data_IF_855479471946
#
_entry.id   IF_855479471946
#
_cell.length_a   1.000
_cell.length_b   1.000
_cell.length_c   1.000
_cell.angle_alpha   90.00
_cell.angle_beta   90.00
_cell.angle_gamma   90.00
#
_symmetry.space_group_name_H-M   'P 1'
#
loop_
_entity.id
_entity.type
_entity.pdbx_description
1 polymer ?
#
# COMPACT_ATOMS: atom_id res chain seq x y z
N UNK A 1 6.72 -12.69 13.18
CA UNK A 1 7.14 -13.27 12.18
C UNK A 1 7.24 -14.46 11.47
N UNK A 2 6.92 -15.30 10.60
CA UNK A 2 7.20 -16.46 9.92
C UNK A 2 7.83 -16.73 8.28
N UNK A 3 9.04 -16.74 7.98
CA UNK A 3 9.31 -16.98 6.70
C UNK A 3 8.48 -17.57 5.52
N UNK A 4 7.59 -17.69 4.63
CA UNK A 4 6.69 -18.57 3.89
C UNK A 4 7.54 -18.92 2.86
N UNK A 5 8.40 -20.01 2.63
CA UNK A 5 9.04 -20.51 1.53
C UNK A 5 8.52 -20.94 0.08
N UNK A 6 8.93 -20.92 -1.03
CA UNK A 6 8.09 -21.20 -2.13
C UNK A 6 7.99 -23.03 -2.13
N UNK A 7 8.80 -23.29 -1.20
CA UNK A 7 7.93 -24.65 -1.48
C UNK A 7 7.09 -24.93 -1.01
N UNK A 8 6.66 -24.13 0.00
CA UNK A 8 5.40 -24.30 0.80
C UNK A 8 4.34 -23.75 0.35
N UNK A 9 4.44 -22.60 -0.63
CA UNK A 9 3.41 -22.22 -1.99
C UNK A 9 3.34 -23.21 -2.83
N UNK A 10 4.18 -23.96 -3.05
CA UNK A 10 4.12 -25.02 -4.17
C UNK A 10 3.48 -26.36 -3.38
N UNK A 11 3.25 -26.56 -1.97
CA UNK A 11 2.78 -27.88 -1.75
C UNK A 11 1.14 -26.84 -1.49
N UNK A 12 1.08 -25.57 -1.06
CA UNK A 12 -0.43 -25.04 -1.23
C UNK A 12 -0.73 -25.21 -2.19
N UNK A 13 -0.13 -24.50 -3.33
CA UNK A 13 -1.06 -25.08 -4.72
C UNK A 13 -1.42 -26.12 -5.29
N UNK A 14 -0.87 -27.43 -4.67
CA UNK A 14 -1.28 -28.62 -5.03
C UNK A 14 -2.15 -29.08 -4.32
N UNK A 15 -2.37 -28.42 -3.29
CA UNK A 15 -3.44 -28.91 -2.38
C UNK A 15 -4.54 -28.33 -2.45
N UNK A 16 -5.15 -26.77 -3.05
CA UNK A 16 -6.13 -26.05 -2.57
C UNK A 16 -6.35 -25.23 -4.54
N UNK A 17 -5.17 -24.70 -5.28
CA UNK A 17 -5.16 -23.89 -6.42
C UNK A 17 -5.40 -22.95 -6.54
N UNK A 18 -6.38 -21.73 -4.73
CA UNK A 18 -6.77 -20.59 -4.75
C UNK A 18 -6.97 -20.66 -3.95
N UNK A 19 -6.68 -19.11 -3.51
CA UNK A 19 -6.62 -18.42 -2.43
C UNK A 19 -8.11 -17.46 -2.40
N UNK A 20 -8.78 -17.27 -1.25
CA UNK A 20 -9.99 -16.49 -0.78
C UNK A 20 -9.36 -15.36 -0.19
N UNK A 21 -9.94 -14.42 -0.76
CA UNK A 21 -9.25 -12.80 -0.69
C UNK A 21 -11.03 -12.12 0.07
N UNK A 22 -11.84 -11.53 0.90
CA UNK A 22 -12.81 -11.07 1.07
C UNK A 22 -13.46 -12.49 0.41
N UNK A 23 -14.34 -11.58 -0.41
CA UNK A 23 -15.61 -11.86 -1.31
C UNK A 23 -14.63 -12.73 -2.54
N UNK A 24 -13.37 -12.57 -3.12
CA UNK A 24 -13.05 -13.10 -4.27
C UNK A 24 -11.92 -14.01 -4.19
N UNK A 25 -12.94 -14.98 -5.24
CA UNK A 25 -11.51 -16.11 -5.10
C UNK A 25 -10.91 -16.11 -6.63
N UNK A 26 -9.73 -16.17 -6.39
CA UNK A 26 -8.05 -15.88 -7.06
C UNK A 26 -7.40 -17.28 -7.26
N UNK A 27 -7.54 -18.00 -8.61
CA UNK A 27 -6.10 -18.86 -8.67
C UNK A 27 -5.35 -18.60 -8.67
N UNK A 28 -4.36 -19.48 -7.95
CA UNK A 28 -2.53 -19.21 -7.64
C UNK A 28 -2.33 -20.72 -8.45
N UNK A 29 -1.26 -20.96 -8.79
CA UNK A 29 -0.20 -21.98 -9.58
C UNK A 29 -0.50 -21.95 -10.69
N UNK A 30 -1.09 -21.18 -11.42
CA UNK A 30 -1.33 -21.23 -13.11
C UNK A 30 0.13 -20.51 -13.48
N UNK A 31 0.15 -21.15 -14.69
CA UNK A 31 1.44 -20.10 -15.21
C UNK A 31 0.92 -18.97 -15.81
N UNK A 32 1.69 -17.72 -15.00
CA UNK A 32 1.67 -16.10 -15.85
C UNK A 32 1.85 -16.42 -16.98
N UNK A 33 0.88 -15.71 -17.71
CA UNK A 33 1.09 -15.41 -19.36
C UNK A 33 1.55 -13.50 -19.51
N UNK A 34 2.64 -13.41 -19.36
CA UNK A 34 3.45 -12.17 -18.97
C UNK A 34 3.65 -11.74 -20.53
N UNK A 35 3.15 -10.87 -21.03
CA UNK A 35 3.03 -10.02 -22.57
C UNK A 35 4.51 -9.08 -22.10
N UNK A 36 4.64 -8.06 -21.26
CA UNK A 36 5.07 -7.37 -21.22
C UNK A 36 6.00 -7.37 -19.71
N UNK A 37 7.02 -7.12 -19.77
CA UNK A 37 7.90 -6.87 -17.79
C UNK A 37 7.91 -5.64 -17.53
N UNK A 38 7.73 -4.74 -18.95
CA UNK A 38 7.71 -3.58 -18.16
C UNK A 38 6.83 -2.89 -19.00
N UNK A 39 6.30 -1.14 -18.56
CA UNK A 39 5.79 -0.38 -18.79
C UNK A 39 6.22 0.51 -19.95
N UNK A 40 5.46 0.67 -21.54
CA UNK A 40 5.71 1.25 -22.43
C UNK A 40 5.51 2.88 -22.23
N UNK A 41 4.97 3.45 -21.60
CA UNK A 41 4.96 4.52 -21.45
C UNK A 41 4.91 5.14 -19.63
N UNK A 42 6.23 4.99 -18.66
CA UNK A 42 6.05 5.36 -17.73
C UNK A 42 6.74 6.47 -17.87
N UNK A 43 6.28 7.57 -17.20
CA UNK A 43 6.86 8.96 -16.99
C UNK A 43 6.95 8.92 -15.14
N UNK A 44 8.26 9.39 -14.50
CA UNK A 44 8.01 10.16 -13.20
C UNK A 44 7.64 11.25 -12.83
N UNK A 45 6.46 10.94 -11.88
CA UNK A 45 5.61 12.23 -11.49
C UNK A 45 6.68 13.20 -10.95
N UNK A 46 6.52 14.57 -11.06
CA UNK A 46 7.13 15.40 -10.33
C UNK A 46 6.82 16.28 -9.76
N UNK A 47 5.28 16.33 -9.51
CA UNK A 47 4.20 17.33 -8.79
C UNK A 47 3.28 16.21 -7.91
N UNK A 48 2.93 17.11 -6.35
CA UNK A 48 2.16 16.57 -5.97
C UNK A 48 0.86 15.93 -6.09
N UNK A 49 0.58 16.08 -7.03
CA UNK A 49 -0.54 16.02 -7.56
C UNK A 49 -0.69 14.23 -8.67
N UNK A 50 -0.89 13.50 -8.02
CA UNK A 50 -0.50 11.90 -9.32
C UNK A 50 -1.95 10.97 -9.89
N UNK A 51 -1.82 11.00 -10.69
CA UNK A 51 -2.96 10.53 -11.91
C UNK A 51 -2.81 9.31 -12.41
N UNK A 52 -3.30 8.34 -12.20
CA UNK A 52 -2.68 7.03 -13.19
C UNK A 52 -3.98 6.57 -13.51
N UNK A 53 -5.05 6.46 -14.54
CA UNK A 53 -6.10 6.73 -15.06
C UNK A 53 -5.76 5.46 -15.65
N UNK A 54 -4.52 4.91 -16.12
CA UNK A 54 -4.65 3.26 -16.51
C UNK A 54 -2.90 2.65 -15.06
N UNK A 55 -4.55 1.49 -14.49
CA UNK A 55 -3.41 0.67 -13.11
C UNK A 55 -2.16 0.13 -13.42
N UNK A 56 -1.93 -0.19 -15.21
CA UNK A 56 -1.07 -0.92 -15.62
C UNK A 56 -1.31 -2.51 -15.18
N UNK A 57 -0.75 -2.87 -16.29
CA UNK A 57 -0.79 -5.08 -16.21
C UNK A 57 0.47 -5.61 -16.87
N UNK A 58 1.58 -4.85 -16.42
CA UNK A 58 2.50 -5.41 -16.60
C UNK A 58 3.23 -6.63 -15.92
N UNK A 59 4.09 -7.51 -15.83
CA UNK A 59 4.74 -8.07 -15.70
C UNK A 59 3.18 -9.63 -15.10
N UNK A 60 3.31 -9.29 -13.92
CA UNK A 60 2.03 -10.20 -12.75
C UNK A 60 1.13 -9.23 -12.59
N UNK A 61 1.16 -8.05 -12.42
CA UNK A 61 0.28 -6.78 -11.78
C UNK A 61 -0.99 -7.37 -12.51
N UNK A 62 -2.32 -7.13 -11.42
CA UNK A 62 -3.76 -7.60 -11.62
C UNK A 62 -4.78 -6.54 -10.82
N UNK A 63 -5.47 -6.52 -11.18
CA UNK A 63 -6.58 -5.52 -10.54
C UNK A 63 -7.59 -6.46 -9.80
N UNK A 64 -7.32 -7.54 -9.57
CA UNK A 64 -8.24 -8.80 -8.87
C UNK A 64 -8.06 -8.95 -7.41
N UNK A 65 -6.96 -8.41 -6.81
CA UNK A 65 -7.01 -7.81 -5.42
C UNK A 65 -7.50 -6.64 -4.72
N UNK A 66 -8.85 -6.39 -4.02
CA UNK A 66 -9.24 -5.36 -4.00
C UNK A 66 -8.69 -4.64 -2.81
N UNK A 67 -8.18 -3.23 -2.90
CA UNK A 67 -7.50 -2.51 -1.95
C UNK A 67 -5.48 -2.63 -2.50
N UNK A 68 -5.56 -3.41 -3.77
CA UNK A 68 -3.62 -3.28 -3.98
C UNK A 68 -3.79 -1.67 -5.06
N UNK A 69 -2.90 -1.26 -4.52
CA UNK A 69 -2.18 0.19 -5.12
C UNK A 69 -2.01 -0.35 -6.59
N UNK A 70 -1.55 0.70 -7.59
CA UNK A 70 -1.27 0.85 -8.76
C UNK A 70 0.27 1.33 -8.92
N UNK A 71 0.77 -0.59 -9.51
CA UNK A 71 2.30 -0.65 -9.98
C UNK A 71 3.18 0.75 -10.01
N UNK A 72 2.49 1.53 -11.07
CA UNK A 72 2.64 3.10 -11.72
C UNK A 72 3.62 3.71 -10.10
N UNK A 73 2.67 3.96 -9.22
CA UNK A 73 2.71 4.73 -8.08
C UNK A 73 4.19 3.79 -7.46
N UNK A 74 4.21 2.72 -7.32
CA UNK A 74 4.93 1.89 -6.60
C UNK A 74 6.50 2.20 -7.38
N UNK A 75 6.25 1.96 -8.70
CA UNK A 75 7.49 2.58 -9.52
C UNK A 75 7.81 3.91 -9.45
N UNK A 76 7.25 4.83 -8.99
CA UNK A 76 7.58 6.05 -9.01
C UNK A 76 8.59 6.24 -7.41
N UNK A 77 7.96 5.58 -6.43
CA UNK A 77 8.64 5.82 -5.34
C UNK A 77 9.65 5.09 -5.27
N UNK A 78 10.21 3.18 -5.88
CA UNK A 78 11.20 2.84 -5.87
C UNK A 78 12.36 3.53 -6.59
N UNK A 79 11.72 4.18 -7.96
CA UNK A 79 12.76 4.81 -8.93
C UNK A 79 13.60 6.11 -8.00
N UNK A 80 12.73 6.82 -7.78
CA UNK A 80 13.27 8.11 -6.77
C UNK A 80 13.66 7.56 -5.78
N UNK A 81 13.60 6.67 -4.79
CA UNK A 81 13.81 6.99 -2.98
C UNK A 81 14.86 5.21 -2.96
N UNK A 82 15.27 4.52 -4.13
CA UNK A 82 15.91 3.98 -3.73
C UNK A 82 17.07 2.94 -5.27
N UNK A 83 17.92 2.45 -4.83
CA UNK A 83 18.58 2.21 -6.20
C UNK A 83 18.79 0.53 -5.93
N UNK A 84 19.34 0.19 -7.64
CA UNK A 84 19.16 -1.73 -7.59
C UNK A 84 20.29 -2.00 -6.41
N UNK A 85 19.68 -3.01 -5.82
CA UNK A 85 20.61 -3.93 -4.29
C UNK A 85 19.60 -3.35 -3.10
N UNK A 86 19.49 -2.06 -2.87
CA UNK A 86 18.83 -1.69 -1.48
C UNK A 86 17.98 -2.89 -1.17
N UNK A 87 17.46 -2.84 -0.16
CA UNK A 87 16.34 -3.41 0.56
C UNK A 87 14.87 -2.47 0.83
N UNK A 88 14.24 -2.85 0.11
CA UNK A 88 12.97 -2.19 0.22
C UNK A 88 11.97 -3.32 1.06
N UNK A 89 10.91 -2.34 1.97
CA UNK A 89 9.97 -3.42 2.62
C UNK A 89 8.49 -2.89 2.37
N UNK A 90 7.97 -3.83 2.64
CA UNK A 90 5.99 -3.45 2.07
C UNK A 90 5.57 -4.48 3.51
N UNK A 91 5.33 -3.63 4.40
CA UNK A 91 5.04 -4.44 5.57
C UNK A 91 3.47 -4.61 5.79
N UNK A 92 2.86 -4.48 4.87
CA UNK A 92 1.13 -5.16 4.45
C UNK A 92 0.79 -5.47 3.15
N UNK A 93 1.60 -6.12 2.56
CA UNK A 93 2.01 -6.47 1.26
C UNK A 93 0.90 -7.28 0.17
N UNK A 94 -0.27 -7.31 0.97
CA UNK A 94 -1.07 -7.67 0.31
C UNK A 94 -0.66 -8.69 -0.87
N UNK A 95 -1.18 -8.47 -2.03
CA UNK A 95 -1.22 -9.10 -3.68
C UNK A 95 0.28 -8.98 -3.99
N UNK A 96 1.18 -8.19 -3.51
CA UNK A 96 2.90 -8.14 -3.91
C UNK A 96 3.01 -6.77 -4.83
N UNK A 97 2.30 -5.95 -5.12
CA UNK A 97 2.37 -5.22 -5.75
C UNK A 97 3.94 -4.81 -6.06
N UNK A 98 4.31 -4.47 -4.88
CA UNK A 98 5.33 -3.67 -4.64
C UNK A 98 6.89 -4.43 -5.08
N UNK A 99 6.65 -5.54 -4.32
CA UNK A 99 7.44 -7.18 -4.51
C UNK A 99 7.78 -7.00 -6.00
N UNK A 100 6.85 -7.31 -6.79
CA UNK A 100 6.45 -6.93 -8.07
C UNK A 100 7.64 -6.18 -8.58
N UNK A 101 7.39 -4.98 -8.49
CA UNK A 101 8.16 -3.93 -8.89
C UNK A 101 9.97 -3.98 -8.05
N UNK A 102 10.33 -4.49 -7.10
CA UNK A 102 11.33 -4.58 -6.80
C UNK A 102 12.22 -5.44 -6.85
N UNK A 103 11.24 -6.58 -7.97
CA UNK A 103 12.04 -8.17 -8.66
C UNK A 103 12.18 -7.54 -9.94
N UNK A 104 11.50 -6.34 -10.81
CA UNK A 104 11.54 -5.75 -12.02
C UNK A 104 12.97 -4.57 -12.34
N UNK A 105 12.67 -3.74 -11.04
CA UNK A 105 13.53 -2.97 -10.83
C UNK A 105 15.05 -3.66 -9.87
N UNK A 106 15.50 -4.33 -9.98
CA UNK A 106 16.58 -5.16 -9.39
C UNK A 106 16.92 -4.48 -7.66
N UNK A 107 15.53 -4.28 -7.07
CA UNK A 107 15.87 -3.87 -5.75
C UNK A 107 15.59 -5.17 -4.33
N UNK A 108 16.44 -5.54 -3.71
CA UNK A 108 15.86 -6.45 -2.75
C UNK A 108 14.67 -5.99 -1.78
N UNK A 109 13.81 -7.35 -1.54
CA UNK A 109 12.72 -6.87 -1.16
C UNK A 109 11.93 -7.69 0.00
N UNK A 110 11.25 -7.07 1.40
CA UNK A 110 10.70 -8.13 2.41
C UNK A 110 9.26 -7.42 2.01
N UNK A 111 8.41 -8.97 1.91
CA UNK A 111 6.84 -8.67 2.05
C UNK A 111 6.33 -9.24 3.53
N UNK A 112 5.67 -8.06 4.11
CA UNK A 112 4.85 -8.57 5.42
C UNK A 112 3.27 -8.33 5.07
N UNK A 113 2.47 -10.11 5.75
CA UNK A 113 0.93 -9.77 5.73
C UNK A 113 0.25 -10.78 7.07
N UNK A 114 -0.42 -10.19 7.30
CA UNK A 114 -1.35 -10.80 8.22
C UNK A 114 -2.31 -12.03 8.29
N UNK A 115 -2.38 -11.95 6.64
CA UNK A 115 -3.36 -12.66 6.13
C UNK A 115 -2.13 -13.51 5.23
N UNK A 116 -2.68 -15.05 5.49
CA UNK A 116 -1.52 -15.91 4.55
C UNK A 116 -1.83 -16.43 3.65
N UNK A 117 -3.13 -16.34 3.33
CA UNK A 117 -3.48 -16.40 1.89
C UNK A 117 -3.21 -15.00 0.84
N UNK A 118 -2.81 -14.10 1.17
CA UNK A 118 -2.52 -12.80 0.72
C UNK A 118 -0.83 -13.07 0.45
N UNK A 119 -0.26 -13.48 1.25
CA UNK A 119 1.36 -14.37 1.57
C UNK A 119 1.53 -15.21 0.14
N UNK A 120 0.20 -16.63 0.24
CA UNK A 120 0.39 -17.21 -0.88
C UNK A 120 0.51 -16.81 -2.29
N UNK A 121 -0.66 -15.52 -2.19
CA UNK A 121 -0.71 -14.78 -3.57
C UNK A 121 0.43 -13.92 -4.10
N UNK A 122 0.85 -13.21 -3.32
CA UNK A 122 2.24 -12.91 -3.19
C UNK A 122 3.23 -13.61 -3.85
N UNK A 123 3.25 -14.90 -3.21
CA UNK A 123 4.39 -15.96 -3.58
C UNK A 123 4.13 -16.16 -5.11
N UNK A 124 2.70 -16.36 -5.63
CA UNK A 124 2.18 -16.58 -6.74
C UNK A 124 2.37 -15.53 -8.02
N UNK A 125 2.23 -14.57 -7.68
CA UNK A 125 2.69 -13.20 -8.31
C UNK A 125 4.27 -12.87 -8.65
N UNK A 126 5.24 -13.72 -7.73
CA UNK A 126 6.71 -13.31 -7.82
C UNK A 126 7.22 -15.04 -8.65
N UNK A 127 6.39 -15.46 -9.30
CA UNK A 127 6.39 -17.08 -9.46
C UNK A 127 6.52 -16.62 -11.20
N UNK A 128 7.52 -15.84 -11.80
CA UNK A 128 8.06 -15.90 -12.91
C UNK A 128 9.28 -15.42 -12.82
N UNK A 129 10.38 -15.48 -14.28
CA UNK A 129 11.94 -15.42 -14.39
C UNK A 129 11.37 -14.48 -15.13
N UNK A 130 13.02 -13.95 -14.54
CA UNK A 130 13.22 -12.15 -15.09
C UNK A 130 14.38 -12.12 -15.50
N UNK A 131 14.74 -11.72 -16.42
CA UNK A 131 16.56 -11.65 -17.06
C UNK A 131 16.67 -10.33 -18.10
N UNK A 132 16.86 -9.37 -17.56
CA UNK A 132 16.99 -8.07 -18.46
C UNK A 132 18.04 -8.24 -18.61
N UNK A 133 18.44 -7.43 -20.13
CA UNK A 133 19.95 -6.95 -20.92
C UNK A 133 20.70 -6.01 -20.17
N UNK A 134 20.62 -6.19 -19.21
CA UNK A 134 21.07 -5.55 -18.21
C UNK A 134 22.67 -5.95 -17.55
N UNK A 135 23.92 -4.66 -18.42
CA UNK A 135 25.11 -5.43 -17.37
C UNK A 135 25.80 -5.46 -16.24
N UNK A 136 25.72 -6.15 -15.54
CA UNK A 136 25.66 -6.61 -14.18
C UNK A 136 24.79 -7.28 -13.30
N UNK A 137 23.31 -7.37 -13.89
CA UNK A 137 22.24 -7.85 -13.14
C UNK A 137 22.24 -8.62 -12.52
N UNK A 138 21.86 -8.44 -11.01
CA UNK A 138 21.76 -9.37 -9.88
C UNK A 138 20.25 -9.66 -9.70
N UNK A 139 20.00 -11.08 -9.79
CA UNK A 139 18.81 -11.23 -9.17
C UNK A 139 18.65 -10.76 -8.18
N UNK A 140 17.55 -9.99 -7.81
CA UNK A 140 16.93 -9.66 -6.04
C UNK A 140 16.69 -10.49 -5.65
N UNK A 141 17.20 -10.65 -4.02
CA UNK A 141 16.74 -11.44 -3.34
C UNK A 141 15.45 -10.76 -2.56
N UNK A 142 14.14 -11.51 -2.61
CA UNK A 142 12.55 -11.34 -2.19
C UNK A 142 12.59 -12.50 -1.13
N UNK A 143 11.95 -11.70 0.44
CA UNK A 143 11.53 -12.50 1.42
C UNK A 143 10.17 -12.26 1.79
N UNK A 144 9.32 -13.25 2.16
CA UNK A 144 7.72 -13.09 2.05
C UNK A 144 7.22 -14.31 3.56
N UNK A 145 6.84 -13.17 4.76
CA UNK A 145 6.64 -13.30 5.63
C UNK A 145 5.12 -13.62 5.66
N UNK A 146 4.79 -14.18 6.74
CA UNK A 146 2.95 -14.43 7.15
C UNK A 146 3.42 -13.79 8.74
N UNK A 147 2.93 -12.59 9.13
CA UNK A 147 3.19 -12.07 9.95
C UNK A 147 2.26 -10.71 10.48
N UNK A 148 2.61 -10.25 11.49
CA UNK A 148 2.02 -8.56 12.01
C UNK A 148 2.67 -7.57 11.97
N UNK A 149 2.40 -6.08 10.72
CA UNK A 149 3.12 -5.35 10.95
C UNK A 149 3.49 -4.41 12.13
N UNK A 150 2.53 -4.72 13.24
CA UNK A 150 3.61 -3.69 14.32
C UNK A 150 4.39 -4.65 15.56
N UNK A 151 4.84 -6.06 14.67
CA UNK A 151 5.50 -6.85 15.01
C UNK A 151 6.68 -7.23 14.07
N UNK A 152 7.96 -6.49 13.85
CA UNK A 152 8.77 -6.99 12.40
C UNK A 152 10.07 -7.52 13.44
N UNK A 153 9.79 -8.52 14.40
CA UNK A 153 10.81 -9.32 15.33
C UNK A 153 11.83 -9.73 14.58
N UNK A 154 12.07 -10.35 12.98
CA UNK A 154 12.71 -10.98 12.09
C UNK A 154 13.32 -10.09 11.37
N UNK A 155 12.86 -8.62 11.30
CA UNK A 155 13.84 -7.92 10.52
C UNK A 155 14.56 -6.55 11.40
N UNK A 156 16.23 -6.73 10.86
CA UNK A 156 17.05 -6.22 12.14
C UNK A 156 16.64 -4.47 11.88
N UNK A 157 17.36 -4.22 12.67
CA UNK A 157 17.50 -2.20 13.35
C UNK A 157 17.82 -2.22 12.26
N UNK A 158 17.24 -0.79 11.84
CA UNK A 158 17.89 0.00 10.82
C UNK A 158 18.80 -0.88 9.21
N UNK A 159 18.42 -2.25 8.87
CA UNK A 159 18.42 -2.91 7.80
C UNK A 159 17.87 -2.50 6.82
N UNK A 160 16.91 -1.90 6.26
CA UNK A 160 15.77 -1.50 5.26
C UNK A 160 16.33 -0.07 4.69
N UNK A 161 16.56 0.23 3.50
CA UNK A 161 16.69 1.46 2.67
C UNK A 161 15.58 2.47 1.99
N UNK A 162 14.23 1.54 2.26
CA UNK A 162 12.72 2.42 1.97
C UNK A 162 11.92 1.54 2.30
N UNK A 163 10.78 1.97 2.92
CA UNK A 163 9.48 1.57 3.33
C UNK A 163 8.36 1.75 2.20
N UNK A 164 7.80 1.57 1.69
CA UNK A 164 6.30 1.32 0.76
C UNK A 164 5.42 0.75 1.05
N UNK A 165 4.49 0.96 1.76
CA UNK A 165 3.23 0.10 2.21
C UNK A 165 2.14 0.80 1.92
N UNK A 166 0.67 0.25 2.43
CA UNK A 166 -0.64 0.33 1.55
C UNK A 166 -1.51 -0.44 2.90
N UNK A 167 -1.49 0.54 3.91
CA UNK A 167 -2.72 -0.04 5.04
C UNK A 167 -3.78 -0.11 4.88
N UNK A 168 -5.23 -0.76 5.37
CA UNK A 168 -5.80 -0.85 5.57
C UNK A 168 -6.76 0.04 5.95
N UNK A 169 -7.84 0.81 5.36
CA UNK A 169 -8.47 2.45 5.80
C UNK A 169 -9.38 2.03 6.52
N UNK A 170 -9.00 1.60 7.81
CA UNK A 170 -9.57 1.61 9.31
C UNK A 170 -10.45 -0.06 8.64
N UNK A 171 -11.86 0.17 8.77
CA UNK A 171 -12.58 -1.14 8.40
C UNK A 171 -13.70 -0.78 7.05
N UNK A 172 -13.15 -0.06 6.32
CA UNK A 172 -13.76 0.42 4.87
C UNK A 172 -13.68 -0.63 4.05
N UNK A 173 -12.51 -1.77 4.13
CA UNK A 173 -12.90 -2.91 3.30
C UNK A 173 -12.18 -4.02 4.62
N UNK A 174 -12.97 -4.73 5.35
CA UNK A 174 -13.06 -5.81 5.76
C UNK A 174 -12.16 -7.16 5.14
N UNK A 175 -11.21 -7.12 5.12
CA UNK A 175 -10.36 -7.95 4.65
C UNK A 175 -10.36 -9.85 4.51
N UNK A 176 -10.61 -10.05 6.12
CA UNK A 176 -10.88 -10.99 6.44
C UNK A 176 -12.22 -11.18 7.14
N UNK A 177 -13.00 -10.86 6.89
CA UNK A 177 -14.49 -10.84 7.35
C UNK A 177 -15.08 -12.10 7.30
N UNK A 178 -14.85 -13.28 6.33
CA UNK A 178 -15.00 -14.80 6.30
C UNK A 178 -14.49 -15.24 7.49
N UNK A 179 -13.20 -14.90 7.29
CA UNK A 179 -12.07 -15.73 8.43
C UNK A 179 -11.56 -15.10 9.07
N UNK A 180 -12.03 -14.45 10.26
CA UNK A 180 -10.83 -13.55 11.10
C UNK A 180 -9.81 -13.84 11.32
N UNK A 181 -8.93 -12.95 10.98
CA UNK A 181 -7.66 -12.99 11.23
C UNK A 181 -7.00 -12.09 12.04
N UNK A 182 -6.51 -12.63 13.27
CA UNK A 182 -5.78 -11.74 15.03
C UNK A 182 -4.78 -11.36 13.87
N UNK A 183 -4.62 -9.87 14.34
CA UNK A 183 -3.86 -8.61 14.03
C UNK A 183 -4.40 -7.78 12.74
N UNK A 184 -5.50 -8.50 12.05
CA UNK A 184 -6.25 -7.46 11.11
C UNK A 184 -6.76 -6.18 11.41
N UNK A 185 -6.06 -5.42 11.07
CA UNK A 185 -6.38 -4.00 10.98
C UNK A 185 -7.60 -3.26 10.74
N UNK A 186 -7.92 -4.45 9.53
CA UNK A 186 -9.39 -3.98 8.97
C UNK A 186 -10.53 -4.18 9.74
N UNK A 187 -10.50 -4.98 11.13
CA UNK A 187 -11.27 -6.10 11.74
C UNK A 187 -11.68 -5.12 12.88
N UNK A 188 -10.66 -4.26 13.26
CA UNK A 188 -11.06 -3.31 14.66
C UNK A 188 -12.29 -2.86 14.33
N UNK A 189 -12.45 -2.30 15.83
CA UNK A 189 -14.28 -2.32 16.48
C UNK A 189 -14.13 -0.52 16.16
N UNK A 190 -13.07 0.13 16.21
CA UNK A 190 -13.28 1.55 16.65
C UNK A 190 -11.62 2.29 15.98
N UNK A 191 -12.08 3.26 15.88
CA UNK A 191 -10.98 4.25 15.06
C UNK A 191 -9.85 4.65 16.04
N UNK A 192 -9.89 4.48 17.16
CA UNK A 192 -8.77 4.80 17.97
C UNK A 192 -8.06 3.30 18.51
N UNK A 193 -8.18 2.43 18.63
CA UNK A 193 -7.80 0.96 17.96
C UNK A 193 -7.00 0.75 17.05
N UNK A 194 -7.70 1.09 15.89
CA UNK A 194 -6.89 1.17 14.53
C UNK A 194 -5.68 2.44 14.91
N UNK A 195 -5.44 3.33 14.81
CA UNK A 195 -4.67 4.14 15.27
C UNK A 195 -3.87 4.12 16.17
N UNK A 196 -4.11 3.49 17.62
CA UNK A 196 -3.03 2.60 18.29
C UNK A 196 -2.18 1.72 17.56
N UNK A 197 -2.86 0.40 16.98
CA UNK A 197 -2.14 -0.09 15.57
C UNK A 197 -1.43 0.40 15.00
N UNK A 198 -1.74 1.50 14.46
CA UNK A 198 -0.69 2.08 12.72
C UNK A 198 0.35 2.90 13.97
N UNK A 199 0.03 3.48 14.95
CA UNK A 199 1.30 3.76 15.90
C UNK A 199 2.61 3.13 16.20
N UNK A 200 1.69 1.81 16.40
CA UNK A 200 2.97 0.57 16.35
C UNK A 200 3.76 0.21 15.23
N UNK A 201 2.54 0.16 13.64
CA UNK A 201 3.24 0.13 12.55
C UNK A 201 4.27 1.12 12.42
N UNK A 202 4.43 2.41 12.87
CA UNK A 202 4.86 3.47 12.71
C UNK A 202 6.34 3.28 13.70
N UNK A 203 6.02 2.66 14.95
CA UNK A 203 8.02 2.76 15.72
C UNK A 203 8.26 1.41 15.20
N UNK A 204 7.26 0.59 14.96
CA UNK A 204 9.04 -1.01 14.13
C UNK A 204 9.31 -0.15 12.63
N UNK A 205 8.25 0.55 11.93
CA UNK A 205 8.88 0.98 10.61
C UNK A 205 10.06 2.13 11.22
N UNK A 206 9.75 3.11 11.79
CA UNK A 206 10.96 3.72 12.53
C UNK A 206 12.35 2.97 13.04
N UNK A 207 12.33 1.69 13.40
CA UNK A 207 13.36 1.14 14.25
C UNK A 207 13.65 0.10 13.04
N UNK A 208 13.00 -0.25 12.00
CA UNK A 208 13.68 -0.85 10.86
C UNK A 208 14.59 -0.51 9.84
N UNK A 209 13.87 1.26 9.94
CA UNK A 209 14.33 2.23 8.95
C UNK A 209 15.59 2.50 8.97
N UNK A 210 16.80 2.48 7.90
CA UNK A 210 18.28 3.18 8.24
C UNK A 210 17.71 4.62 8.26
N UNK A 211 18.44 5.68 9.43
CA UNK A 211 18.78 7.09 9.70
C UNK A 211 18.88 7.42 8.06
N UNK A 212 18.53 8.64 8.03
CA UNK A 212 18.21 9.69 6.54
C UNK A 212 17.75 9.03 5.62
N UNK A 213 16.62 7.72 5.98
CA UNK A 213 16.10 7.21 4.54
C UNK A 213 14.49 7.49 4.64
N UNK A 214 13.75 6.45 3.93
CA UNK A 214 12.39 7.35 3.66
C UNK A 214 10.96 6.28 3.91
N UNK A 215 10.32 6.56 4.26
CA UNK A 215 9.09 5.38 4.32
C UNK A 215 7.98 6.31 4.03
N UNK A 216 7.26 5.43 2.74
CA UNK A 216 6.25 6.48 2.17
C UNK A 216 4.59 5.42 2.39
N UNK A 217 3.70 5.63 2.92
CA UNK A 217 2.48 5.44 3.01
C UNK A 217 1.07 5.82 2.25
N UNK A 218 0.47 4.86 1.44
CA UNK A 218 -0.69 5.53 1.38
C UNK A 218 -2.14 5.80 1.96
N UNK A 219 -3.02 6.16 2.10
CA UNK A 219 -4.09 6.28 3.15
C UNK A 219 -5.08 6.96 2.51
N UNK A 220 -5.97 6.66 2.54
CA UNK A 220 -7.51 7.29 2.21
C UNK A 220 -8.17 7.57 3.30
N UNK A 221 -9.20 8.31 3.04
CA UNK A 221 -10.27 8.87 4.26
C UNK A 221 -11.74 8.40 4.28
N UNK A 222 -12.73 8.29 5.12
CA UNK A 222 -13.93 7.88 4.91
C UNK A 222 -15.04 9.25 5.19
N UNK A 223 -16.31 8.64 5.57
CA UNK A 223 -17.43 9.46 6.09
C UNK A 223 -18.43 8.71 6.69
N UNK A 224 -18.35 9.21 8.09
CA UNK A 224 -19.39 8.21 8.95
C UNK A 224 -20.90 9.54 9.19
N UNK A 225 -21.90 9.16 8.71
CA UNK A 225 -23.37 9.61 8.80
C UNK A 225 -22.66 11.36 8.09
N UNK A 226 -22.29 11.05 6.61
CA UNK A 226 -21.98 11.96 5.90
C UNK A 226 -20.80 13.14 5.96
N UNK A 227 -20.35 13.17 7.39
CA UNK A 227 -19.66 13.84 7.82
C UNK A 227 -17.96 12.97 7.39
N UNK A 228 -16.84 13.89 6.95
CA UNK A 228 -16.03 13.64 6.67
C UNK A 228 -14.81 12.99 8.15
N UNK A 229 -14.57 12.14 7.73
CA UNK A 229 -13.24 11.43 8.59
C UNK A 229 -12.01 11.34 8.66
N UNK A 230 -10.54 12.08 8.82
CA UNK A 230 -9.53 12.31 8.35
C UNK A 230 -8.93 11.32 8.74
N UNK A 231 -8.81 10.32 8.91
CA UNK A 231 -7.88 9.16 8.65
C UNK A 231 -6.48 8.88 8.29
N UNK A 232 -6.40 9.48 7.04
CA UNK A 232 -4.97 9.72 6.70
C UNK A 232 -4.14 11.06 7.59
N UNK A 233 -4.50 12.01 8.29
CA UNK A 233 -3.85 12.90 8.91
C UNK A 233 -3.44 12.45 10.31
N UNK A 234 -4.72 11.53 10.55
CA UNK A 234 -3.85 10.91 12.00
C UNK A 234 -3.65 9.83 11.85
N UNK A 235 -3.47 9.24 10.65
CA UNK A 235 -2.40 8.10 10.49
C UNK A 235 -0.63 8.80 10.27
N UNK A 236 -0.85 10.22 10.04
CA UNK A 236 0.07 10.70 9.53
C UNK A 236 0.90 11.18 10.96
N UNK A 237 -0.33 11.64 11.51
CA UNK A 237 0.08 12.16 13.20
C UNK A 237 1.14 10.88 13.92
N UNK A 238 0.42 9.72 13.45
CA UNK A 238 0.93 8.39 14.57
C UNK A 238 2.13 8.65 13.76
N UNK A 239 2.98 8.35 12.51
CA UNK A 239 4.19 8.87 12.09
C UNK A 239 5.28 9.72 12.47
N UNK A 240 4.42 11.05 12.74
CA UNK A 240 5.28 11.81 13.10
C UNK A 240 5.65 11.51 15.06
N UNK A 241 4.56 11.18 15.56
CA UNK A 241 4.73 10.94 16.96
C UNK A 241 5.78 9.23 17.20
N UNK A 242 5.83 8.94 16.42
CA UNK A 242 7.01 7.90 16.26
C UNK A 242 8.81 8.64 15.95
N UNK A 243 8.47 9.77 15.46
CA UNK A 243 9.82 10.57 15.62
C UNK A 243 10.23 10.89 13.83
N UNK A 244 9.12 10.56 13.11
CA UNK A 244 9.92 10.67 11.71
C UNK A 244 9.47 12.57 11.09
N UNK A 245 9.72 12.72 10.16
CA UNK A 245 9.69 13.72 9.67
C UNK A 245 8.95 13.84 8.41
N UNK A 246 7.48 14.57 7.97
CA UNK A 246 7.17 14.88 6.66
C UNK A 246 7.51 15.48 6.12
N UNK A 247 8.04 14.37 5.02
CA UNK A 247 8.71 15.08 4.07
C UNK A 247 7.48 15.84 2.49
N UNK A 248 6.73 14.78 2.34
CA UNK A 248 5.54 14.98 1.36
C UNK A 248 4.46 14.76 1.82
N UNK A 249 3.52 15.72 1.43
CA UNK A 249 2.29 14.98 0.72
C UNK A 249 1.39 14.90 -0.79
N UNK A 250 1.14 13.73 -0.99
CA UNK A 250 0.80 13.55 -2.39
C UNK A 250 -0.27 13.46 -2.60
N UNK A 251 -1.14 13.81 -3.50
CA UNK A 251 -2.19 14.02 -3.53
C UNK A 251 -2.70 12.74 -4.29
N UNK A 252 -3.27 11.24 -4.23
CA UNK A 252 -3.66 10.36 -5.69
C UNK A 252 -5.06 10.73 -6.14
N UNK A 253 -4.99 10.85 -7.01
CA UNK A 253 -6.43 10.69 -7.75
C UNK A 253 -7.11 8.96 -7.77
N UNK A 254 -7.72 8.81 -7.58
CA UNK A 254 -8.58 7.61 -7.27
C UNK A 254 -9.65 7.38 -8.60
N UNK A 255 -9.44 6.52 -9.67
CA UNK A 255 -9.76 6.37 -10.64
C UNK A 255 -10.81 5.30 -10.52
N UNK A 256 -10.97 4.10 -10.16
CA UNK A 256 -12.01 3.08 -9.99
C UNK A 256 -13.32 3.33 -9.66
N UNK A 257 -13.58 4.97 -8.84
CA UNK A 257 -14.58 5.39 -7.89
C UNK A 257 -15.61 5.57 -9.57
N UNK A 258 -15.63 5.05 -10.46
CA UNK A 258 -16.61 5.81 -11.66
C UNK A 258 -17.94 5.23 -11.81
N UNK A 259 -17.76 4.27 -11.08
CA UNK A 259 -19.31 3.67 -10.86
C UNK A 259 -20.50 4.47 -9.57
N UNK A 260 -19.61 4.47 -8.95
CA UNK A 260 -19.72 5.18 -7.42
C UNK A 260 -20.14 6.68 -7.67
N UNK A 261 -19.02 7.67 -8.80
CA UNK A 261 -19.66 8.47 -9.31
C UNK A 261 -20.35 8.85 -10.43
N UNK A 262 -20.84 7.51 -11.05
CA UNK A 262 -21.90 8.04 -11.72
C UNK A 262 -23.24 7.37 -11.08
N UNK A 263 -23.49 6.82 -10.04
CA UNK A 263 -24.28 6.36 -9.59
C UNK A 263 -25.02 8.04 -8.91
N UNK A 264 -23.65 8.89 -7.93
CA UNK A 264 -23.68 10.24 -7.59
C UNK A 264 -24.51 10.73 -8.31
N UNK A 265 -23.56 11.23 -9.50
CA UNK A 265 -24.24 12.08 -10.38
C UNK A 265 -25.62 11.55 -10.39
N UNK A 266 -26.02 10.48 -11.24
CA UNK A 266 -27.37 10.01 -11.17
C UNK A 266 -28.65 10.39 -10.35
N UNK A 267 -28.29 10.40 -8.88
CA UNK A 267 -28.99 10.47 -7.99
C UNK A 267 -29.26 12.38 -8.01
N UNK A 268 -27.94 13.04 -8.10
CA UNK A 268 -27.71 14.53 -8.10
C UNK A 268 -28.89 15.29 -9.07
N UNK A 269 -28.53 14.48 -10.33
CA UNK A 269 -29.58 14.83 -11.83
C UNK A 269 -31.00 14.81 -11.16
N UNK A 270 -31.13 13.20 -10.81
CA UNK A 270 -32.71 13.13 -10.79
C UNK A 270 -33.38 14.11 -9.68
N UNK A 271 -32.62 15.03 -9.05
CA UNK A 271 -33.16 15.59 -8.17
C UNK A 271 -32.95 17.10 -8.19
N UNK A 272 -32.31 17.81 -9.76
CA UNK A 272 -31.83 19.08 -10.17
C UNK A 272 -32.53 19.02 -11.48
N UNK A 273 -33.54 18.79 -11.37
CA UNK A 273 -34.28 18.95 -13.05
C UNK A 273 -35.35 20.32 -12.70
N UNK A 274 -34.67 20.75 -11.61
CA UNK A 274 -35.42 22.23 -11.37
C UNK A 274 -34.32 22.61 -10.32
N UNK A 275 -33.93 24.25 -10.76
CA UNK A 275 -32.86 24.84 -10.23
C UNK A 275 -33.67 25.48 -8.77
N UNK A 276 -34.27 24.77 -8.00
CA UNK A 276 -34.76 24.67 -6.73
C UNK A 276 -34.57 24.34 -5.24
N UNK A 277 -33.94 24.75 -4.77
CA UNK A 277 -32.99 24.72 -3.56
C UNK A 277 -33.77 23.37 -2.65
N UNK A 278 -34.71 23.23 -2.76
CA UNK A 278 -34.99 22.15 -1.84
C UNK A 278 -34.98 20.81 -2.35
N UNK A 279 -34.47 20.33 -3.21
CA UNK A 279 -34.36 18.77 -4.04
C UNK A 279 -33.01 18.65 -3.78
N UNK A 280 -32.05 19.82 -3.35
CA UNK A 280 -30.36 19.35 -3.29
C UNK A 280 -30.35 19.20 -1.79
N UNK A 281 -31.39 19.35 -0.78
CA UNK A 281 -30.97 19.33 0.28
C UNK A 281 -31.07 17.85 1.20
N UNK A 282 -30.14 17.27 1.40
CA UNK A 282 -29.47 16.20 1.83
C UNK A 282 -28.27 15.36 1.50
N UNK A 283 -27.97 16.46 0.29
CA UNK A 283 -26.96 16.13 -0.84
C UNK A 283 -25.37 16.86 -0.41
N UNK A 284 -25.35 17.27 0.49
CA UNK A 284 -24.45 18.28 1.44
C UNK A 284 -22.90 18.00 1.44
N UNK A 285 -22.48 16.81 0.57
CA UNK A 285 -21.13 16.14 0.76
C UNK A 285 -20.85 15.78 -0.64
N UNK A 286 -19.13 16.05 -0.64
CA UNK A 286 -19.08 15.40 -2.08
C UNK A 286 -18.06 13.82 -1.52
N UNK A 287 -17.94 13.70 -3.04
CA UNK A 287 -17.33 11.92 -2.86
C UNK A 287 -15.91 12.11 -2.59
N UNK A 288 -15.67 10.88 -2.13
CA UNK A 288 -13.68 11.45 -1.94
C UNK A 288 -13.39 11.03 -3.20
N UNK A 289 -12.65 11.20 -3.67
CA UNK A 289 -11.93 11.11 -5.27
C UNK A 289 -10.55 10.61 -4.78
N UNK A 290 -9.98 10.58 -3.88
CA UNK A 290 -8.22 10.99 -3.68
C UNK A 290 -7.74 10.52 -2.32
N UNK A 291 -6.51 10.35 -2.29
CA UNK A 291 -5.85 9.05 -1.58
C UNK A 291 -4.97 10.04 -0.69
N UNK A 292 -4.23 10.02 0.27
CA UNK A 292 -2.71 10.39 0.47
C UNK A 292 -1.53 9.94 1.01
N UNK A 293 -0.89 10.46 -0.17
CA UNK A 293 0.68 9.59 -0.19
C UNK A 293 1.62 9.69 0.65
N UNK A 294 1.44 9.79 2.05
CA UNK A 294 2.31 10.37 2.93
C UNK A 294 3.95 10.12 2.60
N UNK A 295 5.18 11.03 2.63
CA UNK A 295 6.15 10.75 2.42
C UNK A 295 6.91 10.60 3.77
N UNK A 296 7.57 10.14 4.32
CA UNK A 296 8.39 10.86 5.71
C UNK A 296 9.88 9.90 5.62
N UNK A 297 10.56 10.88 6.31
CA UNK A 297 11.99 10.30 6.55
C UNK A 297 12.25 10.35 7.60
N UNK A 298 13.18 9.47 7.91
CA UNK A 298 13.87 9.09 9.79
C UNK A 298 15.04 10.06 9.80
N UNK A 299 15.09 10.75 10.84
CA UNK A 299 16.28 12.14 10.94
C UNK A 299 17.64 11.29 10.84
N UNK A 300 18.88 11.57 10.22
CA UNK A 300 20.37 10.79 10.42
C UNK A 300 20.11 11.28 12.28
N UNK A 301 21.10 10.25 12.30
CA UNK A 301 21.55 9.89 13.76
C UNK A 301 22.17 11.10 15.08
N UNK A 302 22.61 12.04 14.01
CA UNK A 302 23.25 13.37 14.84
C UNK A 302 22.29 14.56 14.31
N UNK A 303 21.38 14.43 14.12
CA UNK A 303 20.65 15.61 13.04
C UNK A 303 19.89 16.66 13.81
N UNK A 304 20.06 18.29 13.70
CA UNK A 304 19.34 18.90 14.40
C UNK A 304 17.77 18.59 14.19
N UNK A 305 17.12 18.00 14.40
CA UNK A 305 15.40 17.97 14.35
C UNK A 305 14.59 19.34 14.46
N UNK A 306 15.16 19.79 15.11
CA UNK A 306 14.66 21.82 15.55
C UNK A 306 14.50 22.54 14.22
N UNK A 307 15.30 22.31 13.57
CA UNK A 307 15.64 22.82 11.78
C UNK A 307 13.96 22.15 10.85
N UNK A 308 13.38 21.18 11.32
CA UNK A 308 12.17 20.71 10.92
C UNK A 308 10.51 21.02 12.11
N UNK A 309 11.24 21.35 12.86
CA UNK A 309 9.64 21.65 14.38
C UNK A 309 8.29 21.54 13.24
N UNK A 310 8.49 22.30 11.55
CA UNK A 310 7.33 22.87 10.92
C UNK A 310 6.46 21.31 10.21
N UNK A 311 7.43 20.31 10.49
CA UNK A 311 7.19 18.62 9.68
C UNK A 311 7.37 17.84 10.79
N UNK A 312 7.42 18.27 11.81
CA UNK A 312 7.29 17.06 13.35
C UNK A 312 5.77 17.20 13.91
N UNK A 313 5.30 18.51 13.61
CA UNK A 313 4.00 18.34 14.78
C UNK A 313 2.48 18.67 13.41
N UNK A 314 1.59 17.62 13.71
CA UNK A 314 0.67 18.65 12.86
C UNK A 314 -0.28 19.40 14.34
N UNK A 315 -0.56 20.67 14.40
CA UNK A 315 -1.49 21.17 15.00
C UNK A 315 -2.92 20.70 15.54
#
# INVERSE_FOLDING_TARGET
>A
MRLVTFDEYLEYVKKRGEVVVEDTVIRVGVKHEIKEYQPRDFVLETTTVWSFPERGDWATHRGDYRGNWSPRLVRNLLIRYTRPGEWVLDQMCGSGTTLVECKLLGRNAIGVDVNYEAVILTLDRLNFTYKPLIPDWKEPEIRVYHGDARNLDLIEDESIDFIATHPPYFNIIPYSKRKPVPGDLSQVSNLEEYLSGMHRVAEESFRVLKPGRYCAILVGDTRVHRHYVPIAFRVMQQFLDAGFILKEDVVKVQWNTRVTEQRWRKLVKSSCECWVEENCRGKDFYLIAHEHLFIFRKPEKDEDVNQYKLSTKWW
#
